data_IF_099468934167
#
_entry.id   IF_099468934167
#
_cell.length_a   1.000
_cell.length_b   1.000
_cell.length_c   1.000
_cell.angle_alpha   90.00
_cell.angle_beta   90.00
_cell.angle_gamma   90.00
#
_symmetry.space_group_name_H-M   'P 1'
#
loop_
_entity.id
_entity.type
_entity.pdbx_description
1 polymer ?
#
# COMPACT_ATOMS: atom_id res chain seq x y z
N UNK A 1 3.48 -18.36 -20.41
CA UNK A 1 1.95 -18.99 -20.12
C UNK A 1 1.58 -19.13 -18.50
N UNK A 2 0.43 -18.12 -17.85
CA UNK A 2 0.95 -18.14 -16.22
C UNK A 2 -0.33 -19.61 -16.20
N UNK A 3 0.15 -20.18 -14.97
CA UNK A 3 -1.04 -21.19 -14.54
C UNK A 3 -1.60 -20.77 -13.30
N UNK A 4 -3.12 -20.99 -12.64
CA UNK A 4 -3.57 -20.57 -12.07
C UNK A 4 -3.09 -21.49 -10.21
N UNK A 5 -3.06 -20.88 -9.32
CA UNK A 5 -2.71 -21.60 -7.86
C UNK A 5 -4.17 -22.43 -7.43
N UNK A 6 -3.96 -23.41 -7.00
CA UNK A 6 -5.23 -24.23 -6.55
C UNK A 6 -5.79 -23.37 -5.32
N UNK A 7 -6.83 -23.84 -5.32
CA UNK A 7 -8.10 -23.04 -4.38
C UNK A 7 -7.96 -21.58 -4.03
N UNK A 8 -7.21 -20.96 -4.98
CA UNK A 8 -7.15 -19.60 -5.32
C UNK A 8 -8.26 -18.52 -5.47
N UNK A 9 -9.12 -19.11 -6.25
CA UNK A 9 -10.66 -18.89 -6.34
C UNK A 9 -11.54 -18.13 -5.21
N UNK A 10 -10.82 -18.41 -3.63
CA UNK A 10 -11.50 -17.88 -2.30
C UNK A 10 -10.91 -16.44 -2.38
N UNK A 11 -9.93 -15.97 -3.34
CA UNK A 11 -9.21 -14.56 -2.69
C UNK A 11 -9.16 -13.61 -3.91
N UNK A 12 -9.15 -14.89 -5.17
CA UNK A 12 -9.07 -14.27 -6.82
C UNK A 12 -10.23 -14.39 -7.61
N UNK A 13 -10.98 -13.43 -8.14
CA UNK A 13 -11.98 -13.58 -9.23
C UNK A 13 -11.14 -13.67 -10.69
N UNK A 14 -11.01 -14.61 -11.14
CA UNK A 14 -10.28 -15.13 -12.33
C UNK A 14 -11.25 -14.32 -13.73
N UNK A 15 -12.40 -14.03 -13.61
CA UNK A 15 -13.42 -13.45 -14.37
C UNK A 15 -12.93 -11.71 -14.43
N UNK A 16 -13.01 -11.25 -13.22
CA UNK A 16 -12.38 -9.70 -12.79
C UNK A 16 -11.03 -10.14 -13.68
N UNK A 17 -9.74 -10.67 -13.28
CA UNK A 17 -8.66 -10.67 -13.46
C UNK A 17 -8.70 -10.62 -15.40
N UNK A 18 -9.45 -11.93 -15.82
CA UNK A 18 -9.02 -11.30 -17.16
C UNK A 18 -9.75 -10.46 -17.88
N UNK A 19 -10.97 -9.68 -17.30
CA UNK A 19 -11.50 -8.29 -17.59
C UNK A 19 -10.44 -7.43 -17.40
N UNK A 20 -10.13 -7.17 -16.04
CA UNK A 20 -8.59 -6.06 -15.90
C UNK A 20 -7.41 -6.26 -16.49
N UNK A 21 -7.17 -7.15 -17.23
CA UNK A 21 -6.46 -7.38 -17.94
C UNK A 21 -6.19 -7.24 -19.46
N UNK A 22 -7.76 -7.03 -19.75
CA UNK A 22 -8.28 -6.81 -21.31
C UNK A 22 -8.62 -5.46 -21.56
N UNK A 23 -8.85 -5.03 -20.25
CA UNK A 23 -8.74 -3.69 -20.11
C UNK A 23 -7.60 -2.49 -20.30
N UNK A 24 -6.66 -3.18 -19.62
CA UNK A 24 -5.72 -2.56 -19.12
C UNK A 24 -4.75 -2.61 -20.40
N UNK A 25 -4.61 -4.15 -21.41
CA UNK A 25 -4.13 -3.95 -22.71
C UNK A 25 -4.75 -3.06 -23.52
N UNK A 26 -5.91 -3.14 -23.61
CA UNK A 26 -6.60 -1.77 -24.76
C UNK A 26 -5.98 -0.55 -24.36
N UNK A 27 -5.71 -0.23 -23.45
CA UNK A 27 -5.27 1.04 -22.92
C UNK A 27 -3.96 1.21 -23.04
N UNK A 28 -3.18 0.15 -23.22
CA UNK A 28 -1.72 0.39 -23.19
C UNK A 28 -0.52 -0.09 -22.39
N UNK A 29 -1.31 -0.28 -21.03
CA UNK A 29 -0.86 -0.27 -20.01
C UNK A 29 -0.36 -2.07 -19.37
N UNK A 30 -1.09 -3.01 -20.20
CA UNK A 30 -0.53 -4.37 -20.54
C UNK A 30 -0.42 -4.72 -21.69
N UNK A 31 0.32 -5.90 -21.52
CA UNK A 31 1.00 -6.54 -23.21
C UNK A 31 -0.92 -7.66 -23.35
N UNK A 32 -1.29 -7.55 -24.70
CA UNK A 32 -2.37 -8.35 -25.02
C UNK A 32 -2.65 -9.55 -24.55
N UNK A 33 -3.41 -10.09 -24.15
CA UNK A 33 -3.83 -11.32 -23.95
C UNK A 33 -4.17 -12.06 -24.86
N UNK A 34 -3.82 -13.28 -25.40
CA UNK A 34 -3.54 -13.84 -25.83
C UNK A 34 -4.64 -15.39 -26.27
N UNK A 35 -4.63 -15.76 -24.97
CA UNK A 35 -5.88 -16.72 -24.78
C UNK A 35 -6.19 -16.69 -23.16
N UNK A 36 -7.54 -17.08 -23.21
CA UNK A 36 -7.68 -17.97 -21.21
C UNK A 36 -8.05 -19.15 -21.42
N UNK A 37 -7.72 -20.14 -20.27
CA UNK A 37 -7.99 -21.40 -20.15
C UNK A 37 -8.61 -21.09 -18.83
N UNK A 38 -9.35 -22.78 -18.50
CA UNK A 38 -9.73 -22.71 -17.22
C UNK A 38 -8.66 -22.44 -16.47
N UNK A 39 -8.02 -23.20 -16.45
CA UNK A 39 -6.72 -22.98 -15.10
C UNK A 39 -5.19 -21.73 -15.46
N UNK A 40 -5.95 -21.43 -15.97
CA UNK A 40 -4.46 -19.85 -16.46
C UNK A 40 -4.61 -19.15 -17.59
N UNK A 41 -3.56 -18.49 -17.97
CA UNK A 41 -3.81 -17.20 -18.80
C UNK A 41 -2.41 -17.38 -19.75
N UNK A 42 -2.40 -16.77 -21.24
CA UNK A 42 -1.64 -16.66 -22.10
C UNK A 42 -1.66 -15.32 -22.47
N UNK A 43 -0.49 -14.66 -22.06
CA UNK A 43 -0.33 -13.24 -22.46
C UNK A 43 1.12 -12.98 -22.77
N UNK A 44 1.17 -11.58 -23.85
CA UNK A 44 2.77 -11.38 -24.15
C UNK A 44 3.84 -11.51 -23.52
N UNK A 45 4.55 -11.96 -23.80
CA UNK A 45 5.81 -11.73 -22.51
C UNK A 45 6.80 -10.45 -22.75
N UNK A 46 6.73 -9.32 -21.63
CA UNK A 46 7.29 -8.56 -21.20
C UNK A 46 8.56 -8.64 -21.41
N UNK A 47 9.47 -7.93 -21.71
CA UNK A 47 11.09 -7.82 -21.80
C UNK A 47 11.08 -6.96 -20.92
N UNK A 48 11.90 -7.02 -19.99
CA UNK A 48 13.14 -6.10 -19.27
C UNK A 48 13.45 -6.67 -17.86
N UNK A 49 13.99 -5.92 -16.69
CA UNK A 49 14.47 -6.36 -15.35
C UNK A 49 13.03 -6.40 -14.59
N UNK A 50 12.92 -7.31 -13.49
CA UNK A 50 12.35 -7.76 -12.87
C UNK A 50 12.68 -6.38 -11.59
N UNK A 51 12.28 -5.90 -11.02
CA UNK A 51 12.86 -5.17 -9.60
C UNK A 51 12.75 -5.97 -8.38
N UNK A 52 13.79 -5.50 -7.34
CA UNK A 52 13.56 -5.98 -5.81
C UNK A 52 13.20 -4.98 -4.83
N UNK A 53 13.33 -5.08 -3.91
CA UNK A 53 12.97 -3.86 -2.90
C UNK A 53 14.37 -2.96 -2.78
N UNK A 54 15.82 -3.75 -3.21
CA UNK A 54 16.86 -2.96 -3.45
C UNK A 54 16.30 -1.40 -4.32
N UNK A 55 15.91 -2.21 -5.99
CA UNK A 55 15.97 -0.99 -7.04
C UNK A 55 15.13 -0.14 -6.34
N UNK A 56 14.05 -0.50 -5.27
CA UNK A 56 12.94 0.88 -5.42
C UNK A 56 13.43 1.98 -4.63
N UNK A 57 14.61 1.93 -4.06
CA UNK A 57 15.10 3.17 -3.56
C UNK A 57 15.99 3.85 -5.07
N UNK A 58 15.84 3.68 -5.82
CA UNK A 58 16.36 4.03 -6.71
C UNK A 58 15.68 5.04 -7.35
N UNK A 59 15.87 6.61 -7.25
CA UNK A 59 14.97 7.95 -7.60
C UNK A 59 14.52 7.68 -9.31
N UNK A 60 15.31 7.16 -10.23
CA UNK A 60 14.83 6.80 -11.59
C UNK A 60 13.90 5.92 -11.30
N UNK A 61 13.59 4.52 -10.78
CA UNK A 61 13.16 3.40 -10.62
C UNK A 61 11.83 4.09 -9.74
N UNK A 62 11.29 4.52 -8.93
CA UNK A 62 10.27 5.18 -7.68
C UNK A 62 9.61 5.90 -8.71
N UNK A 63 10.47 6.90 -9.74
CA UNK A 63 9.41 8.03 -9.96
C UNK A 63 8.64 7.45 -11.53
N UNK A 64 9.77 6.20 -12.26
CA UNK A 64 8.86 5.42 -13.03
C UNK A 64 7.82 4.97 -12.61
N UNK A 65 8.02 4.54 -11.33
CA UNK A 65 6.00 3.67 -10.99
C UNK A 65 5.33 4.67 -10.79
N UNK A 66 5.80 5.95 -10.32
CA UNK A 66 4.86 6.83 -10.14
C UNK A 66 4.31 7.49 -11.14
N UNK A 67 5.36 8.01 -12.12
CA UNK A 67 4.36 8.16 -13.41
C UNK A 67 3.46 6.75 -14.10
N UNK A 68 4.11 5.41 -13.71
CA UNK A 68 3.12 4.50 -14.68
C UNK A 68 1.53 4.23 -14.00
N UNK A 69 1.99 4.41 -12.75
CA UNK A 69 0.79 4.36 -11.64
C UNK A 69 -0.28 5.67 -11.68
N UNK A 70 0.43 6.41 -11.84
CA UNK A 70 -1.09 8.09 -12.17
C UNK A 70 -1.42 7.75 -13.75
N UNK A 71 -0.27 7.05 -14.47
CA UNK A 71 -1.27 6.77 -15.59
C UNK A 71 -2.28 5.88 -15.70
N UNK A 72 -2.01 4.81 -15.09
CA UNK A 72 -2.82 3.85 -14.83
C UNK A 72 -4.21 4.79 -13.94
N UNK A 73 -4.32 4.99 -12.56
CA UNK A 73 -5.41 5.87 -11.90
C UNK A 73 -5.85 6.83 -12.47
N UNK A 74 -5.19 7.57 -13.71
CA UNK A 74 -6.05 8.52 -14.31
C UNK A 74 -7.05 8.19 -15.64
N UNK A 75 -5.81 7.06 -16.36
CA UNK A 75 -7.45 6.38 -17.60
C UNK A 75 -7.84 5.76 -17.50
N UNK A 76 -8.39 4.67 -16.42
CA UNK A 76 -9.15 3.37 -16.26
C UNK A 76 -9.98 4.00 -15.72
N UNK A 77 -11.15 2.94 -16.26
CA UNK A 77 -12.91 3.33 -15.22
C UNK A 77 -13.00 2.32 -14.20
N UNK A 78 -13.33 3.24 -13.60
CA UNK A 78 -14.16 2.35 -12.35
C UNK A 78 -15.02 1.65 -12.70
N UNK A 79 -15.91 1.59 -13.46
CA UNK A 79 -17.81 1.31 -13.72
C UNK A 79 -17.58 0.05 -14.94
N UNK A 80 -16.79 0.47 -15.68
CA UNK A 80 -16.65 -1.07 -16.65
C UNK A 80 -16.31 -2.31 -16.24
N UNK A 81 -16.67 -2.50 -15.18
CA UNK A 81 -15.65 -3.90 -14.35
C UNK A 81 -17.25 -4.84 -13.38
N UNK A 82 -18.41 -3.61 -13.59
CA UNK A 82 -19.62 -4.28 -13.22
C UNK A 82 -19.83 -5.68 -14.22
N UNK A 83 -20.09 -6.83 -14.13
CA UNK A 83 -20.50 -7.40 -14.97
C UNK A 83 -21.39 -7.32 -15.53
N UNK A 84 -21.45 -6.60 -17.21
CA UNK A 84 -22.94 -6.47 -18.10
C UNK A 84 -23.77 -7.80 -17.64
N UNK A 85 -25.07 -7.34 -17.17
CA UNK A 85 -26.19 -8.09 -17.45
C UNK A 85 -26.25 -8.43 -18.89
N UNK A 86 -26.00 -9.82 -19.41
CA UNK A 86 -26.42 -9.97 -20.82
C UNK A 86 -27.68 -10.07 -20.82
N UNK A 87 -28.21 -9.38 -22.22
CA UNK A 87 -29.91 -9.00 -22.28
C UNK A 87 -30.31 -10.76 -22.15
N UNK A 88 -29.36 -11.54 -22.09
CA UNK A 88 -30.18 -12.88 -22.51
C UNK A 88 -30.92 -13.39 -21.18
N UNK A 89 -30.35 -13.06 -19.78
CA UNK A 89 -31.17 -13.60 -18.66
C UNK A 89 -32.80 -13.17 -18.60
N UNK A 90 -33.41 -12.61 -19.41
CA UNK A 90 -34.92 -12.08 -19.19
C UNK A 90 -35.75 -13.34 -19.97
N UNK A 91 -35.07 -14.48 -20.60
CA UNK A 91 -36.55 -15.13 -21.23
C UNK A 91 -35.63 -16.64 -20.61
N UNK A 92 -35.67 -17.15 -19.15
CA UNK A 92 -35.64 -18.58 -19.23
C UNK A 92 -36.30 -19.05 -17.48
N UNK A 93 -37.53 -18.35 -17.48
CA UNK A 93 -38.53 -19.26 -16.73
C UNK A 93 -39.14 -20.93 -17.19
N UNK A 94 -38.08 -21.58 -17.06
CA UNK A 94 -38.72 -22.86 -16.66
C UNK A 94 -37.84 -24.70 -17.08
N UNK A 95 -37.55 -24.74 -15.86
CA UNK A 95 -37.10 -25.83 -15.87
C UNK A 95 -36.16 -26.48 -14.49
N UNK A 96 -36.18 -27.01 -13.70
CA UNK A 96 -35.62 -27.48 -12.60
C UNK A 96 -34.11 -28.60 -12.94
N UNK A 97 -33.12 -27.55 -12.46
CA UNK A 97 -31.94 -28.09 -12.73
C UNK A 97 -30.83 -28.01 -10.76
N UNK A 98 -31.10 -29.51 -10.89
CA UNK A 98 -29.95 -30.27 -9.23
C UNK A 98 -29.22 -29.00 -9.04
N UNK A 99 -29.16 -29.23 -7.70
CA UNK A 99 -28.44 -28.00 -6.74
C UNK A 99 -26.75 -28.79 -6.69
N UNK A 100 -26.15 -27.59 -7.46
CA UNK A 100 -24.71 -27.57 -7.40
C UNK A 100 -24.70 -26.81 -6.04
N UNK A 101 -23.59 -27.76 -4.97
CA UNK A 101 -23.65 -26.92 -3.98
C UNK A 101 -22.21 -25.55 -3.99
N UNK A 102 -22.79 -24.84 -3.77
CA UNK A 102 -21.39 -23.61 -3.94
C UNK A 102 -21.38 -23.45 -2.35
N UNK A 103 -19.98 -23.50 -1.21
CA UNK A 103 -19.98 -23.14 -0.07
C UNK A 103 -21.09 -21.50 -0.05
N UNK A 104 -21.95 -21.14 0.06
CA UNK A 104 -22.85 -20.09 0.94
C UNK A 104 -21.01 -20.08 2.24
N UNK A 105 -20.38 -19.27 2.40
CA UNK A 105 -19.82 -18.90 3.57
C UNK A 105 -21.04 -17.80 4.44
N UNK A 106 -21.83 -18.59 5.46
CA UNK A 106 -22.90 -18.48 6.17
C UNK A 106 -22.48 -17.28 7.08
N UNK A 107 -23.20 -15.98 6.82
CA UNK A 107 -23.30 -15.32 8.00
C UNK A 107 -24.10 -15.68 9.19
N UNK A 108 -24.65 -16.53 9.31
CA UNK A 108 -25.29 -17.32 10.29
C UNK A 108 -24.47 -17.67 11.57
N UNK A 109 -23.16 -18.43 11.14
CA UNK A 109 -22.54 -19.07 12.43
C UNK A 109 -21.81 -17.98 13.59
N UNK A 110 -21.78 -17.27 13.04
CA UNK A 110 -20.83 -16.38 14.17
C UNK A 110 -21.63 -14.34 14.39
N UNK A 111 -23.00 -14.20 13.92
CA UNK A 111 -23.59 -13.38 14.16
C UNK A 111 -23.44 -12.09 13.19
N UNK A 112 -22.14 -12.50 11.84
CA UNK A 112 -21.68 -10.93 11.72
C UNK A 112 -22.55 -10.57 10.54
N UNK A 113 -22.68 -9.07 10.19
CA UNK A 113 -23.82 -8.54 9.78
C UNK A 113 -22.38 -7.52 7.83
N UNK A 114 -22.59 -8.11 7.00
CA UNK A 114 -21.50 -7.27 5.94
C UNK A 114 -21.89 -5.91 6.13
N UNK A 115 -20.48 -5.30 6.43
CA UNK A 115 -20.69 -3.66 6.59
C UNK A 115 -21.54 -3.05 5.28
N UNK A 116 -22.45 -1.70 5.41
CA UNK A 116 -22.51 -0.93 4.15
C UNK A 116 -21.66 0.04 3.94
N UNK A 117 -21.21 -0.27 2.67
CA UNK A 117 -20.32 0.21 2.16
C UNK A 117 -21.30 1.41 1.27
N UNK A 118 -20.42 2.70 0.80
CA UNK A 118 -21.13 3.95 -0.12
C UNK A 118 -21.28 3.18 -1.40
N UNK A 119 -20.54 2.98 -2.09
CA UNK A 119 -20.33 2.60 -3.72
C UNK A 119 -21.01 1.36 -3.73
N UNK A 120 -22.08 0.94 -4.80
CA UNK A 120 -21.89 -0.61 -5.00
C UNK A 120 -21.58 -0.84 -5.98
N UNK A 121 -21.05 -2.41 -5.80
CA UNK A 121 -20.33 -2.85 -6.63
C UNK A 121 -19.02 -3.56 -6.31
N UNK A 122 -18.00 -3.63 -7.10
CA UNK A 122 -16.55 -4.04 -6.88
C UNK A 122 -16.10 -3.06 -6.38
N UNK A 123 -15.39 -3.59 -5.36
CA UNK A 123 -14.33 -2.03 -4.68
C UNK A 123 -13.37 -2.92 -3.66
N UNK A 124 -12.06 -1.54 -3.25
CA UNK A 124 -11.41 -2.67 -2.31
C UNK A 124 -12.33 -3.19 -0.59
N UNK A 125 -13.31 -2.28 -0.66
CA UNK A 125 -14.29 -2.58 0.02
C UNK A 125 -14.95 -3.90 0.70
N UNK A 126 -15.08 -4.32 -1.04
CA UNK A 126 -16.02 -5.51 -0.72
C UNK A 126 -15.28 -6.48 -1.04
N UNK A 127 -14.22 -6.41 -1.60
CA UNK A 127 -13.15 -7.78 -1.98
C UNK A 127 -12.67 -7.87 -0.25
N UNK A 128 -12.40 -6.71 0.42
CA UNK A 128 -11.80 -7.38 2.03
C UNK A 128 -13.07 -7.72 2.63
N UNK A 129 -14.29 -7.51 2.99
CA UNK A 129 -15.52 -8.05 3.39
C UNK A 129 -15.18 -9.48 2.96
N UNK A 130 -15.35 -9.59 2.00
CA UNK A 130 -15.58 -11.42 1.25
C UNK A 130 -14.53 -11.86 1.57
N UNK A 131 -13.48 -11.35 1.74
CA UNK A 131 -11.94 -12.10 2.59
C UNK A 131 -12.19 -12.46 4.15
N UNK A 132 -13.18 -11.12 5.07
CA UNK A 132 -13.24 -11.62 6.40
C UNK A 132 -14.32 -12.64 6.19
N UNK A 133 -15.39 -12.91 5.42
CA UNK A 133 -16.60 -13.64 5.12
C UNK A 133 -15.86 -15.09 4.66
N UNK A 134 -14.56 -15.60 4.28
CA UNK A 134 -13.92 -16.31 4.07
C UNK A 134 -13.29 -16.91 4.94
N UNK A 135 -12.89 -16.10 6.21
CA UNK A 135 -11.92 -16.48 7.11
C UNK A 135 -12.52 -18.12 7.90
N UNK A 136 -11.57 -19.05 8.97
CA UNK A 136 -12.09 -20.08 8.80
C UNK A 136 -12.80 -19.61 10.47
N UNK A 137 -13.88 -20.51 10.60
CA UNK A 137 -14.79 -20.16 11.79
C UNK A 137 -15.07 -22.00 12.55
N UNK A 138 -14.32 -22.96 12.24
CA UNK A 138 -14.11 -24.27 12.75
C UNK A 138 -14.03 -24.41 14.29
N UNK A 139 -13.66 -23.56 15.04
CA UNK A 139 -13.24 -23.41 16.00
C UNK A 139 -13.68 -22.37 17.00
N UNK A 140 -14.02 -21.82 18.39
CA UNK A 140 -14.27 -20.44 18.64
C UNK A 140 -13.29 -19.79 18.80
N UNK A 141 -11.96 -20.19 18.76
CA UNK A 141 -11.09 -18.72 18.58
C UNK A 141 -11.16 -18.72 17.64
N UNK A 142 -11.25 -19.09 16.12
CA UNK A 142 -11.11 -18.78 14.76
C UNK A 142 -12.38 -17.71 14.64
N UNK A 143 -13.84 -17.75 15.15
CA UNK A 143 -14.71 -17.35 15.09
C UNK A 143 -15.07 -15.81 15.92
N UNK A 144 -13.68 -15.94 17.41
CA UNK A 144 -13.62 -14.70 17.99
C UNK A 144 -12.54 -13.61 17.26
N UNK A 145 -11.77 -14.40 16.83
CA UNK A 145 -11.00 -13.83 15.68
C UNK A 145 -11.37 -12.79 14.71
N UNK A 146 -12.50 -13.65 13.66
CA UNK A 146 -13.45 -13.07 12.93
C UNK A 146 -14.19 -11.84 12.82
N UNK A 147 -14.78 -11.96 14.49
CA UNK A 147 -15.47 -11.14 14.75
C UNK A 147 -14.83 -10.00 14.83
N UNK A 148 -13.30 -10.06 15.79
CA UNK A 148 -12.47 -8.90 16.09
C UNK A 148 -12.20 -8.30 14.69
N UNK A 149 -11.95 -8.94 13.48
CA UNK A 149 -11.35 -8.24 12.33
C UNK A 149 -12.56 -7.49 11.66
N UNK A 150 -13.80 -8.48 11.72
CA UNK A 150 -14.99 -7.57 11.04
C UNK A 150 -15.62 -6.46 11.70
N UNK A 151 -15.36 -6.45 13.16
CA UNK A 151 -15.73 -4.47 14.29
C UNK A 151 -15.05 -4.03 13.66
N UNK A 152 -13.16 -4.48 13.41
CA UNK A 152 -12.00 -3.23 13.24
C UNK A 152 -12.61 -2.76 11.73
N UNK A 153 -12.76 -3.74 10.62
CA UNK A 153 -13.48 -3.44 9.23
C UNK A 153 -14.42 -2.25 9.40
N UNK A 154 -15.51 -3.09 10.10
CA UNK A 154 -16.78 -1.79 10.33
C UNK A 154 -16.19 -0.48 10.30
N UNK A 155 -15.37 -0.02 11.56
CA UNK A 155 -14.78 1.22 11.86
C UNK A 155 -13.23 1.56 10.85
N UNK A 156 -12.77 0.40 9.75
CA UNK A 156 -11.95 0.96 8.85
C UNK A 156 -13.12 1.85 8.10
N UNK A 157 -14.23 1.15 7.57
CA UNK A 157 -14.90 1.30 6.13
C UNK A 157 -15.42 3.17 7.30
N UNK A 158 -15.97 2.86 7.99
CA UNK A 158 -16.77 3.94 8.51
C UNK A 158 -15.59 5.12 8.42
N UNK A 159 -14.29 5.08 8.85
CA UNK A 159 -13.07 6.38 8.84
C UNK A 159 -12.77 6.48 7.42
N UNK A 160 -12.89 5.21 6.34
CA UNK A 160 -12.30 5.49 5.29
C UNK A 160 -13.10 5.19 4.11
N UNK A 161 -13.94 4.78 4.07
CA UNK A 161 -15.23 5.15 2.84
C UNK A 161 -15.48 5.98 2.97
N UNK A 162 -15.13 7.79 2.63
CA UNK A 162 -15.60 8.87 2.56
C UNK A 162 -15.95 9.71 1.52
N UNK A 163 -15.51 9.12 0.41
CA UNK A 163 -15.65 9.66 -0.96
C UNK A 163 -14.83 10.27 -1.17
N UNK A 164 -13.63 10.68 0.07
CA UNK A 164 -12.94 11.52 -0.40
C UNK A 164 -11.33 11.46 -0.90
N UNK A 165 -10.49 12.07 -1.67
CA UNK A 165 -9.49 11.32 -2.72
C UNK A 165 -9.36 11.59 -3.95
N UNK A 166 -8.53 11.20 -5.17
CA UNK A 166 -8.68 11.38 -6.11
C UNK A 166 -9.54 10.23 -6.95
N UNK A 167 -9.75 10.81 -8.43
CA UNK A 167 -10.66 9.81 -8.81
C UNK A 167 -12.40 10.12 -8.41
N UNK A 168 -12.69 9.49 -9.20
CA UNK A 168 -14.49 9.43 -9.03
C UNK A 168 -15.41 8.35 -7.64
N UNK A 169 -15.88 9.26 -6.81
CA UNK A 169 -16.36 8.87 -5.85
C UNK A 169 -14.50 8.70 -4.82
N UNK A 170 -13.91 9.36 -4.79
CA UNK A 170 -12.36 8.94 -4.40
C UNK A 170 -11.81 7.58 -4.22
N UNK A 171 -12.38 6.74 -5.68
CA UNK A 171 -12.10 5.89 -6.02
C UNK A 171 -11.16 6.41 -7.51
N UNK A 172 -9.96 5.23 -8.00
CA UNK A 172 -9.30 4.96 -8.82
C UNK A 172 -9.45 3.48 -9.22
N UNK A 173 -9.32 2.92 -10.40
CA UNK A 173 -8.42 1.60 -10.92
C UNK A 173 -7.27 1.12 -10.49
N UNK A 174 -7.27 0.58 -9.46
CA UNK A 174 -5.84 0.28 -8.71
C UNK A 174 -5.50 -0.74 -9.15
N UNK A 175 -3.99 -1.13 -8.89
CA UNK A 175 -3.71 -2.14 -8.61
C UNK A 175 -3.50 -3.35 -7.55
N UNK A 176 -3.62 -2.41 -5.94
CA UNK A 176 -3.80 -3.21 -4.95
C UNK A 176 -2.49 -4.68 -4.69
N UNK A 177 -1.68 -4.93 -5.59
CA UNK A 177 -0.84 -5.43 -5.25
C UNK A 177 0.93 -5.47 -6.11
N UNK A 178 1.12 -3.89 -5.91
CA UNK A 178 2.04 -3.30 -6.48
C UNK A 178 3.51 -3.35 -5.58
N UNK A 179 3.75 -4.82 -5.34
CA UNK A 179 5.20 -5.01 -4.97
C UNK A 179 6.61 -5.21 -6.13
N UNK A 180 7.53 -5.23 -5.20
CA UNK A 180 8.70 -4.99 -6.16
C UNK A 180 8.78 -6.32 -7.51
N UNK A 181 8.48 -7.54 -6.98
CA UNK A 181 8.39 -8.40 -8.33
C UNK A 181 7.29 -8.22 -9.15
N UNK A 182 6.45 -7.47 -9.07
CA UNK A 182 5.18 -6.72 -10.18
C UNK A 182 5.75 -5.87 -10.82
N UNK A 183 6.84 -4.69 -10.78
CA UNK A 183 7.69 -4.03 -11.83
C UNK A 183 8.27 -4.63 -12.39
N UNK A 184 8.30 -4.36 -13.79
CA UNK A 184 9.21 -4.53 -14.93
C UNK A 184 10.35 -3.49 -15.69
N UNK A 185 11.11 -2.91 -15.32
CA UNK A 185 12.04 -2.55 -15.97
C UNK A 185 12.21 -2.49 -16.94
N UNK A 186 11.99 -2.16 -18.47
CA UNK A 186 12.09 -2.04 -19.74
C UNK A 186 12.97 -1.77 -20.25
N UNK A 187 13.76 -2.66 -21.54
CA UNK A 187 14.93 -1.92 -22.22
C UNK A 187 14.91 -0.49 -22.72
N UNK A 188 15.83 0.04 -22.60
CA UNK A 188 15.92 1.59 -22.71
C UNK A 188 16.17 1.53 -24.39
N UNK A 189 15.47 1.92 -25.94
CA UNK A 189 15.73 1.91 -26.84
C UNK A 189 17.22 2.10 -27.77
N UNK A 190 17.00 0.98 -28.63
CA UNK A 190 18.29 0.83 -29.74
C UNK A 190 19.45 2.09 -29.56
N UNK A 191 18.68 3.04 -29.66
CA UNK A 191 19.28 4.23 -29.86
C UNK A 191 19.29 4.95 -28.93
N UNK A 192 19.64 4.68 -27.96
CA UNK A 192 19.65 5.30 -26.32
C UNK A 192 21.35 4.93 -26.23
N UNK A 193 22.28 6.07 -26.41
CA UNK A 193 23.76 6.68 -26.42
C UNK A 193 23.67 6.81 -24.69
N UNK A 194 25.52 6.90 -24.39
CA UNK A 194 25.85 7.23 -23.24
C UNK A 194 24.69 8.64 -22.94
N UNK A 195 24.93 9.57 -23.97
CA UNK A 195 24.32 10.78 -23.58
C UNK A 195 23.03 10.91 -23.61
N UNK A 196 21.86 9.84 -24.00
CA UNK A 196 20.97 9.72 -23.41
C UNK A 196 20.68 8.94 -21.66
N UNK A 197 22.15 8.34 -21.09
CA UNK A 197 21.89 7.79 -20.21
C UNK A 197 21.05 8.38 -18.42
N UNK A 198 20.74 9.83 -19.17
CA UNK A 198 19.99 10.76 -18.08
C UNK A 198 18.48 10.58 -18.39
N UNK A 199 17.55 9.49 -19.64
CA UNK A 199 16.96 9.83 -19.88
C UNK A 199 15.86 8.89 -18.29
N UNK A 200 14.87 8.99 -18.15
CA UNK A 200 13.76 8.50 -17.26
C UNK A 200 13.81 6.93 -17.10
N UNK A 201 13.61 5.76 -16.49
CA UNK A 201 13.39 4.76 -16.64
C UNK A 201 12.05 4.39 -17.20
N UNK A 202 11.37 3.57 -17.62
CA UNK A 202 10.05 3.32 -17.83
C UNK A 202 9.98 2.00 -17.31
N UNK A 203 8.42 1.76 -16.87
CA UNK A 203 8.24 0.37 -16.13
C UNK A 203 6.89 0.07 -16.72
N UNK A 204 6.51 -1.30 -16.83
CA UNK A 204 5.34 -1.51 -16.86
C UNK A 204 5.23 -2.41 -15.11
N UNK A 205 4.02 -2.67 -15.26
CA UNK A 205 3.18 -3.59 -14.26
C UNK A 205 2.72 -5.06 -14.79
N UNK A 206 2.64 -6.23 -13.89
CA UNK A 206 2.08 -7.35 -14.18
C UNK A 206 1.23 -7.85 -12.86
N UNK A 207 0.81 -8.74 -13.40
CA UNK A 207 -0.09 -9.19 -12.31
C UNK A 207 -1.39 -9.00 -11.86
N UNK A 208 -2.12 -8.82 -12.11
CA UNK A 208 -3.22 -7.50 -12.06
C UNK A 208 -4.69 -8.68 -11.60
N UNK A 209 -4.33 -9.25 -10.47
CA UNK A 209 -5.53 -10.73 -9.57
C UNK A 209 -6.10 -9.76 -9.33
N UNK A 210 -5.67 -9.03 -8.42
CA UNK A 210 -6.03 -7.64 -7.37
C UNK A 210 -6.80 -6.65 -7.58
N UNK A 211 -6.58 -6.57 -8.81
CA UNK A 211 -6.91 -5.44 -9.43
C UNK A 211 -8.63 -4.93 -9.52
N UNK A 212 -8.71 -3.80 -8.94
CA UNK A 212 -10.30 -3.47 -8.07
C UNK A 212 -10.26 -1.83 -8.44
N UNK A 213 -11.54 -1.16 -8.44
CA UNK A 213 -12.05 -0.01 -7.79
C UNK A 213 -11.49 0.28 -6.23
N UNK A 214 -10.48 1.38 -6.04
CA UNK A 214 -9.85 1.43 -4.53
C UNK A 214 -9.45 2.82 -4.39
N UNK A 215 -9.60 3.46 -3.37
CA UNK A 215 -8.71 4.98 -3.33
C UNK A 215 -7.30 4.83 -3.68
N UNK A 216 -7.12 5.93 -3.96
CA UNK A 216 -5.47 6.14 -4.42
C UNK A 216 -4.30 5.67 -3.88
N UNK A 217 -4.83 6.75 -2.53
CA UNK A 217 -4.40 6.48 -0.94
C UNK A 217 -4.00 4.94 -0.56
N UNK A 218 -4.58 4.10 -0.83
CA UNK A 218 -4.77 2.49 -0.36
C UNK A 218 -3.51 2.06 -1.41
N UNK A 219 -3.78 2.43 -2.63
CA UNK A 219 -2.59 1.55 -3.59
C UNK A 219 -1.22 2.29 -3.81
N UNK A 220 -1.31 3.88 -3.38
CA UNK A 220 0.06 3.82 -3.34
C UNK A 220 0.80 4.05 -1.76
N UNK A 221 -0.01 3.74 -0.39
CA UNK A 221 0.34 3.06 0.58
C UNK A 221 0.56 1.71 0.41
N UNK A 222 0.19 1.10 0.15
CA UNK A 222 0.43 -0.43 -0.17
C UNK A 222 1.85 -0.92 -0.88
N UNK A 223 2.38 0.03 -2.10
CA UNK A 223 3.31 -0.19 -2.70
C UNK A 223 4.60 0.25 -1.76
N UNK A 224 4.21 1.53 -0.60
CA UNK A 224 5.38 1.82 0.30
C UNK A 224 5.65 0.99 0.87
N UNK A 225 4.67 0.32 1.53
CA UNK A 225 4.61 -0.99 2.55
C UNK A 225 5.34 -2.07 1.97
N UNK A 226 5.39 -2.28 0.41
CA UNK A 226 5.86 -3.27 -0.42
C UNK A 226 7.52 -3.45 -0.60
N UNK A 227 7.83 -2.19 0.04
CA UNK A 227 9.30 -1.72 -0.02
C UNK A 227 9.72 -2.74 0.93
N UNK A 228 9.34 -3.31 1.96
CA UNK A 228 10.34 -4.12 3.16
C UNK A 228 10.37 -5.12 2.47
N UNK A 229 9.90 -5.59 1.58
CA UNK A 229 9.79 -7.18 0.80
C UNK A 229 9.55 -8.30 1.81
N UNK A 230 9.28 -9.53 1.40
CA UNK A 230 8.50 -10.61 2.44
C UNK A 230 9.51 -10.53 3.55
N UNK A 231 10.94 -10.28 3.99
CA UNK A 231 11.67 -9.75 4.67
C UNK A 231 10.81 -9.09 6.29
N UNK A 232 10.24 -7.85 5.32
CA UNK A 232 9.86 -6.56 6.11
C UNK A 232 11.09 -6.27 6.88
N UNK A 233 11.78 -5.66 5.68
CA UNK A 233 12.89 -4.57 6.67
C UNK A 233 12.36 -3.32 6.30
N UNK A 234 11.51 -2.99 7.71
CA UNK A 234 11.68 -1.31 7.98
C UNK A 234 12.28 -0.42 7.41
N UNK A 235 13.84 -0.69 7.39
CA UNK A 235 14.58 0.31 7.00
C UNK A 235 14.66 0.44 5.52
N UNK A 236 14.25 -0.43 4.57
CA UNK A 236 13.76 -0.15 3.64
C UNK A 236 12.47 0.63 2.99
N UNK A 237 12.13 1.19 4.33
CA UNK A 237 10.33 1.75 3.79
C UNK A 237 10.78 3.27 2.89
N UNK A 238 10.24 3.65 2.48
CA UNK A 238 10.52 5.13 1.93
C UNK A 238 10.42 6.30 3.29
N UNK A 239 11.09 7.07 3.33
CA UNK A 239 11.26 8.44 4.43
C UNK A 239 10.11 9.37 3.68
N UNK A 240 9.99 10.55 4.62
CA UNK A 240 8.88 11.53 4.21
C UNK A 240 9.03 11.97 2.66
N UNK A 241 10.93 12.44 2.57
CA UNK A 241 11.46 13.02 1.39
C UNK A 241 11.17 12.46 -0.09
N UNK A 242 11.00 11.18 0.53
CA UNK A 242 11.38 9.89 -0.81
C UNK A 242 9.73 10.21 -1.55
N UNK A 243 8.63 9.77 0.12
CA UNK A 243 7.69 9.77 0.03
C UNK A 243 6.76 11.20 -0.96
N UNK A 244 7.42 12.20 -0.58
CA UNK A 244 6.86 13.65 -1.08
C UNK A 244 7.65 13.60 -2.65
N UNK A 245 8.97 13.24 -3.05
CA UNK A 245 9.26 12.91 -4.39
C UNK A 245 8.26 12.18 -4.96
N UNK A 246 7.60 11.54 -4.93
CA UNK A 246 7.03 10.06 -5.62
C UNK A 246 5.95 10.66 -5.97
N UNK A 247 5.00 11.27 -5.08
CA UNK A 247 3.91 11.73 -4.79
C UNK A 247 4.19 13.19 -5.30
N UNK A 248 5.36 14.09 -6.01
CA UNK A 248 4.78 15.14 -7.00
C UNK A 248 4.89 14.38 -8.15
N UNK A 249 6.20 13.52 -8.64
CA UNK A 249 5.92 12.83 -9.90
C UNK A 249 4.63 12.29 -10.38
N UNK A 250 3.85 11.48 -9.37
CA UNK A 250 2.51 11.00 -9.63
C UNK A 250 1.60 12.19 -9.72
N UNK A 251 1.60 13.30 -8.94
CA UNK A 251 0.54 14.12 -9.13
C UNK A 251 1.07 14.75 -10.62
N UNK A 252 2.27 15.12 -10.91
CA UNK A 252 2.29 15.52 -12.19
C UNK A 252 1.89 15.09 -13.41
N UNK A 253 2.17 13.37 -13.54
CA UNK A 253 1.99 12.52 -14.04
C UNK A 253 0.22 12.23 -14.32
N UNK A 254 -0.10 12.28 -13.29
CA UNK A 254 -1.96 11.70 -12.65
C UNK A 254 -2.56 13.84 -13.76
N UNK A 255 -2.10 14.22 -13.39
CA UNK A 255 -2.74 15.89 -14.27
C UNK A 255 -2.67 16.01 -15.71
N UNK A 256 -1.48 14.91 -16.24
CA UNK A 256 -1.26 14.65 -17.75
C UNK A 256 -2.08 14.17 -17.95
N UNK A 257 -2.64 13.19 -17.45
CA UNK A 257 -3.37 12.03 -18.09
C UNK A 257 -5.10 12.09 -17.76
N UNK A 258 -5.22 13.18 -16.96
CA UNK A 258 -6.58 13.53 -16.23
C UNK A 258 -6.97 14.89 -16.58
N UNK A 259 -8.32 15.19 -16.78
CA UNK A 259 -9.13 16.21 -17.23
C UNK A 259 -8.83 17.16 -16.33
N UNK A 260 -7.92 17.30 -15.21
CA UNK A 260 -7.66 18.06 -14.21
C UNK A 260 -6.83 19.34 -14.67
N UNK A 261 -7.45 20.15 -15.61
CA UNK A 261 -7.22 21.57 -15.38
C UNK A 261 -7.19 21.94 -14.99
N UNK A 262 -5.83 22.84 -13.74
CA UNK A 262 -6.35 24.35 -13.27
C UNK A 262 -6.17 23.87 -12.11
N UNK A 263 -5.80 22.55 -10.96
CA UNK A 263 -5.73 22.60 -9.98
C UNK A 263 -4.19 22.89 -9.40
N UNK A 264 -3.67 23.91 -8.01
CA UNK A 264 -2.38 24.03 -7.46
C UNK A 264 -2.19 22.43 -7.56
N UNK A 265 -0.83 21.68 -7.99
CA UNK A 265 -0.16 20.67 -7.94
C UNK A 265 0.28 20.54 -5.95
N UNK A 266 0.80 21.79 -5.96
CA UNK A 266 1.23 21.83 -4.95
C UNK A 266 0.47 21.21 -3.40
N UNK A 267 -0.82 21.96 -3.56
CA UNK A 267 -1.76 21.57 -2.35
C UNK A 267 -2.50 20.37 -2.80
N UNK A 268 -2.52 19.52 -3.94
CA UNK A 268 -2.32 18.22 -4.46
C UNK A 268 -1.97 17.32 -3.74
N UNK A 269 -0.35 17.33 -4.14
CA UNK A 269 0.50 17.04 -3.19
C UNK A 269 0.27 16.69 -1.53
N UNK A 270 -0.03 17.97 -1.41
CA UNK A 270 0.17 18.11 0.02
C UNK A 270 -0.97 17.49 0.65
N UNK A 271 -2.06 17.40 0.12
CA UNK A 271 -3.27 17.02 0.23
C UNK A 271 -3.26 15.23 0.23
N UNK A 272 -2.62 14.56 -0.64
CA UNK A 272 -2.45 13.48 -0.94
C UNK A 272 -1.70 12.75 -0.31
N UNK A 273 -0.54 13.66 0.25
CA UNK A 273 0.67 13.11 1.32
C UNK A 273 -0.63 12.75 2.32
N UNK A 274 -0.89 13.68 3.24
CA UNK A 274 -1.64 13.37 4.19
C UNK A 274 -2.98 12.21 3.94
N UNK A 275 -3.43 12.07 2.97
CA UNK A 275 -4.46 11.20 2.56
C UNK A 275 -3.88 9.79 2.79
N UNK A 276 -2.01 9.57 1.66
CA UNK A 276 -1.43 8.51 2.02
C UNK A 276 -0.99 7.95 3.37
N UNK A 277 -0.64 9.33 4.01
CA UNK A 277 -0.20 8.75 5.25
C UNK A 277 -1.24 8.25 6.54
N UNK A 278 -2.96 8.44 6.00
CA UNK A 278 -3.88 7.82 6.81
C UNK A 278 -4.21 6.53 6.15
N UNK A 279 -3.42 6.48 4.80
CA UNK A 279 -4.00 5.22 4.94
C UNK A 279 -2.81 3.73 4.75
N UNK A 280 -1.50 4.43 5.86
CA UNK A 280 -0.77 3.45 5.64
C UNK A 280 -0.22 2.20 6.85
N UNK A 281 -1.44 2.10 7.28
CA UNK A 281 -1.11 1.06 8.19
C UNK A 281 -2.56 -0.02 7.91
N UNK A 282 -3.31 0.12 6.57
CA UNK A 282 -4.19 -0.48 5.93
C UNK A 282 -3.66 -1.66 5.40
N UNK A 283 -2.71 -2.00 4.52
CA UNK A 283 -1.39 -2.55 4.13
C UNK A 283 -1.81 -4.10 4.91
N UNK A 284 -1.04 -3.56 6.17
CA UNK A 284 -0.94 -4.15 7.24
C UNK A 284 -2.51 -5.58 7.54
N UNK A 285 -3.47 -4.75 7.57
CA UNK A 285 -4.94 -5.59 7.71
C UNK A 285 -5.07 -6.11 6.64
N UNK A 286 -4.55 -5.71 5.60
CA UNK A 286 -5.23 -6.03 3.95
C UNK A 286 -4.98 -7.84 4.14
N UNK A 287 -3.46 -7.79 4.03
CA UNK A 287 -2.44 -8.74 3.50
C UNK A 287 -2.60 -9.60 4.79
N UNK A 288 -2.77 -9.18 6.40
CA UNK A 288 -3.37 -10.16 7.41
C UNK A 288 -3.81 -11.01 7.10
N UNK A 289 -5.59 -10.42 6.68
CA UNK A 289 -6.54 -11.02 6.67
C UNK A 289 -6.22 -12.20 5.28
N UNK A 290 -6.06 -11.32 4.76
CA UNK A 290 -5.50 -12.73 3.28
C UNK A 290 -4.43 -13.44 3.59
N UNK A 291 -3.46 -13.55 4.41
CA UNK A 291 -2.37 -14.34 4.65
C UNK A 291 -2.99 -15.58 5.90
N UNK A 292 -3.62 -15.04 6.83
CA UNK A 292 -5.32 -16.22 7.50
C UNK A 292 -5.71 -16.52 6.71
N UNK A 293 -6.24 -16.13 5.47
CA UNK A 293 -7.16 -17.43 4.36
C UNK A 293 -5.93 -18.14 3.89
N UNK A 294 -4.76 -17.82 3.74
CA UNK A 294 -4.06 -18.66 2.88
C UNK A 294 -2.89 -19.67 3.50
N UNK A 295 -3.05 -19.34 5.09
CA UNK A 295 -2.73 -20.23 6.09
C UNK A 295 -3.68 -21.46 6.28
N UNK A 296 -4.47 -21.64 5.30
CA UNK A 296 -5.44 -22.64 5.52
C UNK A 296 -5.49 -23.32 4.39
N UNK A 297 -5.34 -22.82 2.94
CA UNK A 297 -5.72 -23.35 1.44
C UNK A 297 -4.24 -23.21 0.76
N UNK A 298 -3.40 -22.57 0.95
CA UNK A 298 -2.26 -22.27 0.00
C UNK A 298 -1.34 -24.18 0.24
N UNK A 299 -0.70 -24.60 -0.54
CA UNK A 299 -0.21 -25.64 -1.01
C UNK A 299 1.30 -25.22 -1.12
N UNK A 300 1.63 -24.01 -1.24
CA UNK A 300 3.18 -23.21 -1.03
C UNK A 300 3.35 -23.10 0.19
N UNK A 301 4.81 -23.62 0.54
CA UNK A 301 5.75 -23.68 1.48
C UNK A 301 6.20 -22.75 1.81
N UNK A 302 5.41 -21.39 2.55
CA UNK A 302 5.19 -19.96 2.83
C UNK A 302 4.59 -20.32 4.16
N UNK A 303 5.37 -19.52 5.56
CA UNK A 303 4.72 -19.75 6.45
C UNK A 303 3.77 -18.42 6.66
N UNK A 304 2.41 -18.71 6.06
CA UNK A 304 1.18 -17.45 6.05
C UNK A 304 0.54 -17.41 7.32
N UNK A 305 0.77 -18.06 8.72
CA UNK A 305 0.52 -18.02 9.92
C UNK A 305 1.30 -16.89 10.38
N UNK A 306 2.66 -16.85 10.58
CA UNK A 306 3.38 -15.74 11.20
C UNK A 306 3.66 -14.84 10.35
N UNK A 307 3.42 -15.08 8.82
CA UNK A 307 3.75 -13.45 7.92
C UNK A 307 2.35 -12.79 8.43
N UNK A 308 0.93 -13.71 9.30
CA UNK A 308 -0.73 -12.85 9.17
C UNK A 308 -0.23 -12.23 10.24
N UNK A 309 0.45 -12.88 10.95
CA UNK A 309 0.66 -12.02 12.89
C UNK A 309 1.48 -10.49 12.63
N UNK A 310 2.48 -10.78 12.13
CA UNK A 310 3.71 -9.98 11.76
C UNK A 310 2.43 -8.20 10.91
N UNK A 311 1.97 -9.04 9.66
CA UNK A 311 0.84 -7.31 8.91
C UNK A 311 -0.01 -6.76 9.73
N UNK A 312 -0.67 -8.23 10.51
CA UNK A 312 -1.75 -7.43 11.42
C UNK A 312 -1.09 -6.77 12.51
N UNK A 313 -0.31 -7.25 13.16
CA UNK A 313 0.63 -6.25 14.10
C UNK A 313 1.05 -4.75 13.51
N UNK A 314 1.47 -4.66 12.42
CA UNK A 314 1.74 -3.45 11.39
C UNK A 314 0.69 -2.68 11.72
N UNK A 315 -0.49 -3.18 11.49
CA UNK A 315 -1.74 -2.54 11.51
C UNK A 315 -1.76 -1.86 12.84
N UNK A 316 -1.89 -2.89 14.14
CA UNK A 316 -2.15 -2.28 15.39
C UNK A 316 -1.26 -1.13 15.91
N UNK A 317 0.53 -1.76 15.56
CA UNK A 317 1.00 -0.46 15.88
C UNK A 317 0.59 0.57 15.45
N UNK A 318 0.28 0.99 14.29
CA UNK A 318 -0.68 2.18 13.62
C UNK A 318 -1.53 2.32 14.12
N UNK A 319 -2.71 1.48 14.25
CA UNK A 319 -4.09 2.27 15.33
C UNK A 319 -3.40 2.68 16.21
N UNK A 320 -2.58 2.43 16.93
CA UNK A 320 -1.52 2.82 18.40
C UNK A 320 -1.51 3.89 18.47
N UNK A 321 -0.09 4.19 16.95
CA UNK A 321 -0.29 5.57 17.04
C UNK A 321 -1.25 6.30 16.96
N UNK A 322 -2.09 6.05 16.20
CA UNK A 322 -3.17 7.04 15.53
C UNK A 322 -3.93 7.50 16.33
N UNK A 323 -4.59 6.66 17.45
CA UNK A 323 -5.60 6.93 18.90
C UNK A 323 -4.69 7.10 20.44
N UNK A 324 -3.25 7.21 20.08
CA UNK A 324 -2.45 7.76 21.38
C UNK A 324 -2.60 6.44 22.23
N UNK A 325 -2.77 5.46 22.16
CA UNK A 325 -2.62 4.71 23.31
C UNK A 325 -1.23 3.79 23.29
N UNK A 326 -0.34 3.83 22.42
CA UNK A 326 0.47 3.85 22.79
C UNK A 326 1.53 4.37 22.98
N UNK A 327 1.49 5.97 23.40
CA UNK A 327 2.17 6.81 23.83
C UNK A 327 1.65 6.89 25.17
N UNK A 328 0.74 6.78 25.47
CA UNK A 328 0.05 6.42 27.18
C UNK A 328 0.39 5.46 27.73
N UNK A 329 1.01 4.21 26.95
CA UNK A 329 1.38 2.94 27.78
C UNK A 329 2.62 2.99 27.95
N UNK A 330 3.98 4.46 27.96
CA UNK A 330 4.81 4.43 27.64
C UNK A 330 6.04 3.41 27.20
N UNK A 331 5.22 3.26 25.50
CA UNK A 331 6.18 2.08 24.57
C UNK A 331 7.14 2.86 23.49
N UNK A 332 7.95 1.96 23.13
CA UNK A 332 8.78 2.76 22.18
C UNK A 332 7.77 2.72 21.01
N UNK A 333 8.35 4.02 20.18
CA UNK A 333 7.77 3.75 19.14
C UNK A 333 8.37 2.86 17.79
N UNK A 334 7.16 1.74 17.17
CA UNK A 334 8.04 0.98 15.92
C UNK A 334 8.83 1.86 14.93
N UNK A 335 10.04 1.00 14.40
CA UNK A 335 11.28 1.47 13.26
C UNK A 335 9.90 2.40 12.17
N UNK A 336 8.97 0.92 11.91
CA UNK A 336 7.61 1.30 10.67
C UNK A 336 7.44 2.81 10.97
N UNK A 337 6.90 3.29 12.20
CA UNK A 337 6.22 4.32 12.59
C UNK A 337 7.03 5.52 12.71
N UNK A 338 8.57 5.06 13.33
CA UNK A 338 9.38 6.22 13.53
C UNK A 338 9.85 7.23 11.89
N UNK A 339 9.78 5.83 11.44
CA UNK A 339 10.07 6.38 9.44
C UNK A 339 8.88 6.79 8.74
N UNK A 340 7.99 7.06 9.47
CA UNK A 340 6.59 7.57 8.94
C UNK A 340 6.56 9.14 9.44
N UNK A 341 6.84 9.59 10.60
CA UNK A 341 6.83 10.76 11.35
C UNK A 341 7.98 11.39 11.19
N UNK A 342 7.62 12.72 10.79
CA UNK A 342 8.69 13.59 11.15
C UNK A 342 8.66 14.08 12.46
N UNK A 343 10.21 13.98 12.94
CA UNK A 343 10.56 14.83 14.12
C UNK A 343 10.51 16.37 14.09
N UNK A 344 9.29 17.01 14.01
CA UNK A 344 8.88 18.34 13.62
C UNK A 344 8.92 18.45 15.23
N UNK A 345 10.41 19.57 15.62
CA UNK A 345 10.31 20.58 16.19
C UNK A 345 8.91 21.63 16.32
N UNK A 346 7.86 21.53 16.13
CA UNK A 346 6.73 22.65 15.90
C UNK A 346 5.75 22.11 16.91
N UNK A 347 6.42 22.19 18.26
CA UNK A 347 5.67 23.53 18.75
C UNK A 347 6.03 23.76 20.31
N UNK A 348 5.96 24.47 21.00
CA UNK A 348 7.47 24.77 22.38
C UNK A 348 6.42 24.16 23.40
N UNK A 349 5.06 23.82 23.12
CA UNK A 349 4.25 22.76 24.21
C UNK A 349 4.79 21.59 24.30
N UNK A 350 5.29 20.72 23.70
CA UNK A 350 5.91 19.38 24.23
C UNK A 350 7.30 19.15 24.67
N UNK A 351 7.51 20.55 24.66
CA UNK A 351 9.04 20.62 25.19
C UNK A 351 8.13 20.72 27.20
N UNK A 352 7.51 21.52 27.36
CA UNK A 352 7.06 22.17 28.19
C UNK A 352 6.14 20.39 28.99
N UNK A 353 5.57 19.79 28.51
CA UNK A 353 5.55 18.32 29.00
C UNK A 353 6.41 17.62 29.53
N UNK A 354 7.55 17.78 28.86
CA UNK A 354 8.72 16.82 29.07
C UNK A 354 9.83 17.70 30.21
N UNK A 355 9.25 18.80 30.15
CA UNK A 355 10.15 19.88 31.38
C UNK A 355 9.05 20.19 32.70
N UNK A 356 8.06 19.68 32.89
CA UNK A 356 6.99 19.25 33.88
C UNK A 356 7.29 18.09 34.44
N UNK A 357 7.71 17.42 33.74
CA UNK A 357 7.64 15.64 34.33
C UNK A 357 9.77 15.68 35.43
N UNK A 358 10.16 16.96 35.34
CA UNK A 358 11.36 16.49 35.85
C UNK A 358 11.22 17.47 36.75
N UNK A 359 10.64 18.77 37.18
CA UNK A 359 10.73 19.73 38.32
C UNK A 359 10.35 19.42 39.40
N UNK A 360 10.42 18.47 40.25
CA UNK A 360 10.32 18.37 41.79
C UNK A 360 11.57 17.73 42.05
N UNK A 361 12.36 18.63 42.50
CA UNK A 361 13.25 18.92 43.33
C UNK A 361 13.83 20.39 43.13
N UNK A 362 14.16 20.58 44.43
CA UNK A 362 14.60 22.18 45.18
C UNK A 362 14.03 23.51 44.62
N UNK A 363 13.73 23.91 45.37
CA UNK A 363 13.25 25.39 45.74
C UNK A 363 14.89 25.83 46.01
N UNK A 364 14.85 27.59 45.84
CA UNK A 364 15.58 28.38 46.59
C UNK A 364 15.58 29.57 45.59
N UNK A 365 15.21 30.42 45.83
CA UNK A 365 15.61 32.08 45.86
C UNK A 365 15.74 33.12 44.76
N UNK A 366 15.71 33.99 44.94
CA UNK A 366 15.21 35.52 44.49
C UNK A 366 14.36 35.89 43.05
N UNK A 367 13.88 37.16 43.70
CA UNK A 367 13.48 38.46 43.12
C UNK A 367 13.78 39.19 42.13
N UNK A 368 12.84 39.59 41.23
CA UNK A 368 12.78 40.56 40.19
C UNK A 368 13.82 41.64 39.62
N UNK A 369 14.38 41.85 38.06
CA UNK A 369 13.99 42.69 37.60
C UNK A 369 15.15 42.64 36.49
N UNK A 370 14.41 43.29 35.36
CA UNK A 370 15.26 43.12 33.78
C UNK A 370 16.22 44.29 33.15
N UNK A 371 16.53 43.67 31.91
CA UNK A 371 16.92 45.19 30.82
C UNK A 371 18.75 44.57 30.38
N UNK A 372 18.22 44.51 28.99
CA UNK A 372 19.10 45.09 27.77
C UNK A 372 20.10 43.80 27.63
N UNK A 373 20.03 44.11 25.35
CA UNK A 373 21.14 42.96 24.82
C UNK A 373 22.39 43.43 24.85
N UNK A 374 23.03 42.33 24.54
CA UNK A 374 24.17 42.71 24.34
C UNK A 374 25.08 41.92 22.94
N UNK A 375 25.49 42.08 22.00
CA UNK A 375 26.23 41.69 20.92
C UNK A 375 27.53 40.86 21.08
N UNK A 376 27.89 39.99 20.44
CA UNK A 376 29.29 39.56 20.48
C UNK A 376 29.40 38.27 19.38
N UNK A 377 30.14 38.55 18.44
CA UNK A 377 30.68 37.49 17.56
C UNK A 377 32.19 37.27 18.25
N UNK A 378 32.24 35.69 18.25
CA UNK A 378 33.43 35.20 17.84
C UNK A 378 33.84 34.03 17.20
N UNK A 379 34.83 34.60 16.77
CA UNK A 379 35.44 33.04 15.66
C UNK A 379 36.02 31.98 15.69
N UNK A 380 35.88 30.88 15.27
CA UNK A 380 36.60 29.84 15.09
C UNK A 380 38.50 29.59 15.71
N UNK A 381 38.66 28.82 16.21
CA UNK A 381 40.00 27.47 16.35
C UNK A 381 39.11 26.45 16.81
N UNK A 382 39.45 24.77 16.14
CA UNK A 382 40.41 24.45 15.26
C UNK A 382 40.92 23.11 15.78
N UNK A 383 41.58 22.40 14.96
CA UNK A 383 42.33 21.08 15.60
C UNK A 383 41.55 20.03 15.73
N UNK A 384 41.40 18.34 15.47
CA UNK A 384 41.81 17.30 14.52
C UNK A 384 41.09 16.54 14.43
N UNK A 385 40.67 16.00 13.16
CA UNK A 385 40.06 14.78 12.97
C UNK A 385 41.09 13.31 12.73
N UNK A 386 40.27 12.51 13.49
CA UNK A 386 40.26 11.23 13.39
C UNK A 386 40.29 10.41 12.16
N UNK A 387 41.24 9.96 11.41
CA UNK A 387 40.75 9.18 10.56
C UNK A 387 40.87 7.52 10.75
N UNK A 388 40.01 6.63 10.85
CA UNK A 388 40.69 5.11 10.62
C UNK A 388 40.59 4.65 8.94
N UNK A 389 41.80 4.21 9.12
CA UNK A 389 42.13 3.60 7.78
C UNK A 389 41.90 1.72 7.73
N UNK A 390 41.32 0.95 7.36
CA UNK A 390 41.71 -0.65 7.26
C UNK A 390 41.86 -0.92 5.98
N UNK A 391 42.85 -0.92 5.55
CA UNK A 391 42.99 -1.78 4.07
C UNK A 391 43.65 -3.59 4.53
N UNK A 392 42.87 -4.47 4.63
CA UNK A 392 43.91 -5.42 3.95
C UNK A 392 42.82 -6.51 2.84
N UNK A 393 43.84 -6.37 1.51
CA UNK A 393 44.43 -7.41 0.83
C UNK A 393 44.68 -8.44 1.03
N UNK A 394 43.77 -9.73 0.87
CA UNK A 394 44.63 -11.23 0.22
C UNK A 394 43.65 -12.00 -0.36
N UNK A 395 44.33 -12.83 -1.10
CA UNK A 395 43.99 -13.32 -2.66
C UNK A 395 43.58 -14.90 -2.71
N UNK A 396 42.47 -15.45 -3.14
CA UNK A 396 42.38 -16.40 -3.93
C UNK A 396 42.58 -17.77 -3.49
N UNK A 397 41.89 -19.42 -3.16
CA UNK A 397 41.97 -19.89 -4.14
C UNK A 397 40.70 -20.48 -4.20
N UNK A 398 40.71 -21.36 -5.75
CA UNK A 398 39.58 -22.23 -6.86
C UNK A 398 38.43 -21.97 -6.83
#
# INVERSE_FOLDING_TARGET
>A
MRAYGNHTEILIDRERETRSHALLAERGLAPPLLARFQNGLLYRFIRGKVTSPDDLNNPRIFKAIARRLAQWHAVLPINEISPTSSPQERQEITSPARPTRTPTASTEVDDIAPVKIRHAGTSFWSVLQKWILALPVSTEQERLRRRKLQKEFERIVAEFDDDKGLGKGGLVFAHCDLLSANVIVLPRGADSTPANATEDETVSFIDYEYATPSPAAFDIANHFAEWAGYDCDFNKIPTQSVRKEFLTEYVKSYAEHSTLSGANQKDVVEKLFKDVDRFRGIPGFYWGVWALIQARISQIDFDYASYAELRLGEYWAWRREIDGTRSQAGEEMPLRERRSFHFVLTSANSMLALLSSYSHFKAAFFMFVPIAPFSATYTLKGIIPITFCYSRTTSVFT
#
